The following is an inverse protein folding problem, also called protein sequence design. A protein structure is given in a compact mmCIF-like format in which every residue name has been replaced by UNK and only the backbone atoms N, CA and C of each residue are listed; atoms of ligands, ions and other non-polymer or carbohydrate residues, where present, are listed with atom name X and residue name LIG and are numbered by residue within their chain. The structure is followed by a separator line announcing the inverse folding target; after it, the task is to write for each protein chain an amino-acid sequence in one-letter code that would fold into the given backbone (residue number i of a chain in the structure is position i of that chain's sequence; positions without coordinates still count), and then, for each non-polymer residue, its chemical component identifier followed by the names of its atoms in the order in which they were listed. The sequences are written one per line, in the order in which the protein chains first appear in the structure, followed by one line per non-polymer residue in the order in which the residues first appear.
data_IF_297087704870
#
_entry.id   IF_297087704870
#
_cell.length_a   1.000
_cell.length_b   1.000
_cell.length_c   1.000
_cell.angle_alpha   90.00
_cell.angle_beta   90.00
_cell.angle_gamma   90.00
#
_symmetry.space_group_name_H-M   'P 1'
#
loop_
_entity.id
_entity.type
_entity.pdbx_description
1 polymer ?
#
# COMPACT_ATOMS: atom_id res chain seq x y z
N UNK A 1 -24.00 -0.19 -13.36
CA UNK A 1 -22.77 -0.94 -12.80
C UNK A 1 -21.68 0.05 -13.03
N UNK A 2 -21.75 0.89 -14.45
CA UNK A 2 -20.52 1.58 -14.47
C UNK A 2 -20.71 2.72 -14.31
N UNK A 3 -21.24 3.50 -13.46
CA UNK A 3 -21.53 4.74 -12.90
C UNK A 3 -20.91 4.64 -10.83
N UNK A 4 -21.05 3.37 -10.44
CA UNK A 4 -21.19 2.55 -8.90
C UNK A 4 -19.61 2.33 -8.64
N UNK A 5 -18.81 1.23 -9.30
CA UNK A 5 -18.14 0.63 -9.59
C UNK A 5 -17.04 0.74 -10.17
N UNK A 6 -15.76 0.90 -10.15
CA UNK A 6 -14.41 0.80 -10.55
C UNK A 6 -13.24 -0.04 -10.44
N UNK A 7 -13.24 -0.74 -11.45
CA UNK A 7 -12.07 -1.56 -11.26
C UNK A 7 -10.36 -1.54 -11.87
N UNK A 8 -9.56 -1.06 -10.94
CA UNK A 8 -7.83 -0.91 -11.25
C UNK A 8 -7.25 -1.89 -11.62
N UNK A 9 -6.16 -2.02 -12.08
CA UNK A 9 -5.00 -3.05 -11.87
C UNK A 9 -3.71 -2.54 -12.51
N UNK A 10 -2.44 -2.65 -11.91
CA UNK A 10 -1.34 -2.82 -13.19
C UNK A 10 -1.62 -3.63 -13.77
N UNK A 11 -0.84 -3.30 -14.47
CA UNK A 11 -1.14 -4.26 -16.29
C UNK A 11 0.36 -5.38 -16.16
N UNK A 12 0.11 -6.58 -15.24
CA UNK A 12 0.52 -7.21 -14.78
C UNK A 12 -0.40 -8.66 -14.86
N UNK A 13 0.32 -9.59 -15.67
CA UNK A 13 -0.76 -10.70 -15.55
C UNK A 13 -1.41 -11.18 -14.29
N UNK A 14 -0.33 -11.46 -13.27
CA UNK A 14 -0.79 -12.16 -11.55
C UNK A 14 -1.76 -11.10 -11.49
N UNK A 15 -1.68 -9.76 -11.05
CA UNK A 15 -2.78 -8.59 -10.98
C UNK A 15 -3.62 -8.48 -11.42
N UNK A 16 -3.96 -8.17 -13.14
CA UNK A 16 -5.28 -9.02 -13.78
C UNK A 16 -5.53 -10.35 -13.66
N UNK A 17 -5.61 -11.07 -13.25
CA UNK A 17 -5.99 -12.47 -13.35
C UNK A 17 -6.58 -13.02 -11.94
N UNK A 18 -5.57 -11.95 -10.61
CA UNK A 18 -6.45 -11.47 -9.37
C UNK A 18 -7.23 -10.82 -9.15
N UNK A 19 -7.76 -9.59 -10.02
CA UNK A 19 -9.00 -8.73 -10.49
C UNK A 19 -10.16 -9.82 -10.90
N UNK A 20 -9.88 -9.90 -12.24
CA UNK A 20 -10.73 -11.49 -12.45
C UNK A 20 -11.25 -12.47 -11.49
N UNK A 21 -10.35 -13.48 -11.02
CA UNK A 21 -10.42 -14.05 -9.75
C UNK A 21 -11.33 -13.44 -8.44
N UNK A 22 -11.45 -12.19 -7.79
CA UNK A 22 -11.48 -11.72 -7.17
C UNK A 22 -13.51 -10.86 -7.53
N UNK A 23 -13.34 -10.70 -8.32
CA UNK A 23 -14.68 -9.87 -9.22
C UNK A 23 -15.63 -11.53 -9.52
N UNK A 24 -15.23 -12.52 -10.28
CA UNK A 24 -15.90 -13.93 -10.19
C UNK A 24 -16.48 -14.21 -9.03
N UNK A 25 -15.97 -14.51 -7.88
CA UNK A 25 -16.16 -14.64 -6.60
C UNK A 25 -17.80 -13.24 -6.12
N UNK A 26 -17.50 -12.23 -6.59
CA UNK A 26 -17.61 -10.90 -5.60
C UNK A 26 -19.04 -10.14 -6.79
N UNK A 27 -19.04 -10.82 -7.82
CA UNK A 27 -20.87 -10.85 -8.78
C UNK A 27 -20.38 -12.14 -9.27
N UNK A 28 -20.97 -12.79 -8.70
CA UNK A 28 -21.77 -14.12 -10.00
C UNK A 28 -23.19 -13.76 -10.51
N UNK A 29 -23.56 -14.52 -11.24
CA UNK A 29 -24.71 -14.22 -11.86
C UNK A 29 -26.06 -13.93 -11.52
N UNK A 30 -26.54 -13.54 -11.15
CA UNK A 30 -27.73 -13.10 -10.21
C UNK A 30 -29.09 -13.64 -11.03
N UNK A 31 -29.23 -13.78 -12.40
CA UNK A 31 -30.34 -14.30 -13.11
C UNK A 31 -29.21 -15.14 -14.46
N UNK A 32 -30.47 -15.77 -15.13
CA UNK A 32 -30.09 -16.45 -16.20
C UNK A 32 -29.89 -15.29 -17.51
N UNK A 33 -30.65 -14.69 -17.56
CA UNK A 33 -30.59 -13.25 -18.00
C UNK A 33 -29.06 -12.51 -17.85
N UNK A 34 -28.43 -12.27 -16.76
CA UNK A 34 -27.02 -12.18 -16.53
C UNK A 34 -26.03 -12.53 -17.39
N UNK A 35 -26.27 -13.99 -17.98
CA UNK A 35 -25.45 -15.22 -18.55
C UNK A 35 -25.54 -14.93 -19.72
N UNK A 36 -24.23 -14.96 -20.64
CA UNK A 36 -24.54 -14.92 -21.83
C UNK A 36 -24.14 -16.49 -22.22
N UNK A 37 -24.07 -16.99 -21.76
CA UNK A 37 -23.50 -18.50 -21.36
C UNK A 37 -24.28 -19.41 -20.63
N UNK A 38 -25.17 -19.87 -21.01
CA UNK A 38 -25.54 -20.79 -19.26
C UNK A 38 -25.16 -21.73 -18.95
N UNK A 39 -23.71 -22.19 -19.34
CA UNK A 39 -23.35 -22.90 -19.31
C UNK A 39 -21.66 -22.38 -17.93
N UNK A 40 -21.68 -21.14 -18.03
CA UNK A 40 -20.52 -20.57 -17.59
C UNK A 40 -21.16 -19.52 -16.28
N UNK A 41 -20.94 -19.98 -15.02
CA UNK A 41 -21.60 -19.31 -13.99
C UNK A 41 -20.69 -18.00 -13.88
N UNK A 42 -20.55 -17.07 -14.89
CA UNK A 42 -19.54 -15.90 -15.04
C UNK A 42 -20.38 -15.00 -15.81
N UNK A 43 -19.87 -13.41 -15.31
CA UNK A 43 -20.20 -11.89 -16.16
C UNK A 43 -18.96 -11.44 -16.53
N UNK A 44 -18.69 -10.83 -17.78
CA UNK A 44 -17.63 -9.70 -18.06
C UNK A 44 -17.97 -8.48 -17.33
N UNK A 45 -16.49 -8.29 -16.15
CA UNK A 45 -16.29 -7.20 -15.71
C UNK A 45 -15.29 -6.56 -16.30
N UNK A 46 -15.23 -5.02 -16.82
CA UNK A 46 -14.35 -4.49 -17.19
C UNK A 46 -13.09 -4.58 -16.40
N UNK A 47 -11.96 -4.35 -16.50
CA UNK A 47 -10.65 -4.00 -15.61
C UNK A 47 -9.94 -3.08 -16.40
N UNK A 48 -9.54 -1.93 -16.07
CA UNK A 48 -9.02 -1.07 -16.44
C UNK A 48 -7.35 -1.15 -16.14
N UNK A 49 -6.42 -0.81 -17.30
CA UNK A 49 -5.03 -1.22 -16.90
C UNK A 49 -4.16 0.17 -17.82
N UNK A 50 -3.01 0.75 -16.69
CA UNK A 50 -2.52 1.54 -16.97
C UNK A 50 -1.44 0.91 -18.04
N UNK A 51 -1.31 1.00 -19.48
CA UNK A 51 -0.27 0.41 -20.58
C UNK A 51 1.37 0.25 -19.80
N UNK A 52 1.66 0.72 -19.26
CA UNK A 52 3.07 0.83 -18.69
C UNK A 52 2.98 0.59 -16.99
N UNK A 53 3.19 -0.92 -16.50
CA UNK A 53 2.74 -0.95 -15.31
C UNK A 53 4.04 -0.29 -14.53
N UNK A 54 5.77 -0.11 -14.93
CA UNK A 54 6.08 0.35 -14.18
C UNK A 54 6.04 2.15 -14.67
N UNK A 55 5.21 2.82 -14.95
CA UNK A 55 4.75 3.92 -15.11
C UNK A 55 3.72 4.56 -14.19
N UNK A 56 3.35 3.37 -13.45
CA UNK A 56 2.09 2.92 -12.92
C UNK A 56 2.42 4.17 -11.29
N UNK A 57 2.41 5.93 -11.44
CA UNK A 57 2.43 5.98 -9.90
C UNK A 57 1.53 5.79 -8.91
N UNK A 58 0.15 5.77 -9.34
CA UNK A 58 -0.75 5.02 -8.45
C UNK A 58 -0.74 3.63 -7.74
N UNK A 59 -0.63 3.02 -8.74
CA UNK A 59 -0.86 0.88 -8.10
C UNK A 59 1.08 0.66 -8.47
N UNK A 60 1.93 1.25 -9.18
CA UNK A 60 3.66 0.83 -8.35
C UNK A 60 3.90 1.99 -8.58
N UNK A 61 4.17 2.73 -7.12
CA UNK A 61 5.02 3.64 -7.37
C UNK A 61 6.34 3.37 -6.76
N UNK A 62 6.75 2.01 -6.37
CA UNK A 62 8.01 1.64 -6.25
C UNK A 62 8.86 1.09 -7.73
N UNK A 63 8.09 1.17 -8.77
CA UNK A 63 8.07 0.73 -9.66
C UNK A 63 8.98 1.96 -10.75
N UNK A 64 7.68 3.18 -10.21
CA UNK A 64 7.87 4.80 -10.86
C UNK A 64 8.61 4.77 -11.07
N UNK A 65 9.78 5.51 -12.42
CA UNK A 65 11.08 6.10 -12.49
C UNK A 65 10.78 7.55 -11.21
N UNK A 66 11.57 7.21 -10.23
CA UNK A 66 12.34 8.12 -9.62
C UNK A 66 13.41 8.39 -8.82
N UNK A 67 14.26 9.06 -9.49
CA UNK A 67 15.41 9.40 -8.77
C UNK A 67 15.60 9.63 -7.94
N UNK A 68 14.85 10.55 -6.91
CA UNK A 68 14.94 10.99 -5.49
C UNK A 68 14.93 9.91 -4.58
N UNK A 69 13.69 8.92 -4.95
CA UNK A 69 12.96 7.57 -4.17
C UNK A 69 14.41 6.76 -4.47
N UNK A 70 15.25 6.53 -5.49
CA UNK A 70 15.79 6.04 -5.89
C UNK A 70 17.28 5.90 -4.76
N UNK A 71 17.41 7.32 -5.05
CA UNK A 71 18.78 7.49 -3.71
C UNK A 71 18.43 7.30 -2.35
N UNK A 72 17.23 7.70 -2.04
CA UNK A 72 16.70 7.35 -0.45
C UNK A 72 16.71 5.84 -0.26
N UNK A 73 16.72 5.19 -1.17
CA UNK A 73 16.65 3.69 -1.17
C UNK A 73 17.85 2.97 -0.93
N UNK A 74 18.84 3.66 -1.68
CA UNK A 74 20.18 3.81 -1.56
C UNK A 74 20.92 3.81 -0.01
N UNK A 75 20.82 5.01 0.07
CA UNK A 75 21.27 5.68 2.02
C UNK A 75 20.43 4.46 2.94
N UNK A 76 19.28 4.30 2.72
CA UNK A 76 18.75 3.33 3.49
C UNK A 76 19.63 1.92 3.24
N UNK A 77 19.57 1.23 2.05
CA UNK A 77 20.52 0.32 1.68
C UNK A 77 21.74 -0.17 2.55
N UNK A 78 22.71 1.23 2.75
CA UNK A 78 23.79 1.61 2.95
C UNK A 78 23.93 1.86 4.78
N UNK A 79 22.94 1.92 5.27
CA UNK A 79 22.52 2.25 6.63
C UNK A 79 22.41 0.49 6.89
N UNK A 80 21.55 -0.14 6.77
CA UNK A 80 21.13 -1.37 7.49
C UNK A 80 21.70 -2.29 6.62
N UNK A 81 22.85 -2.46 5.79
CA UNK A 81 22.67 -3.76 4.85
C UNK A 81 24.22 -4.80 5.84
N UNK A 82 25.16 -3.88 5.56
CA UNK A 82 26.08 -4.33 6.57
C UNK A 82 25.92 -4.69 7.95
N UNK A 83 25.25 -4.12 8.66
CA UNK A 83 24.12 -4.52 10.07
C UNK A 83 24.13 -5.79 10.25
N UNK A 84 22.54 -5.81 8.96
CA UNK A 84 21.95 -7.22 9.00
C UNK A 84 23.19 -8.50 8.34
N UNK A 85 24.10 -8.19 7.62
CA UNK A 85 24.74 -9.47 7.48
C UNK A 85 25.68 -9.76 8.40
N UNK A 86 26.19 -8.47 8.60
CA UNK A 86 27.02 -9.43 10.35
C UNK A 86 26.44 -9.90 11.38
N UNK A 87 25.06 -9.40 11.34
CA UNK A 87 23.74 -9.69 12.98
C UNK A 87 23.61 -11.32 12.32
N UNK A 88 23.40 -11.52 11.23
CA UNK A 88 23.34 -12.61 10.65
C UNK A 88 24.27 -13.35 10.31
N UNK A 89 25.57 -13.25 10.36
CA UNK A 89 26.61 -13.72 9.71
C UNK A 89 26.75 -15.65 10.00
N UNK A 90 26.49 -16.48 10.75
CA UNK A 90 26.93 -17.40 10.65
C UNK A 90 25.33 -18.36 9.96
N UNK A 91 24.13 -17.50 9.41
CA UNK A 91 23.48 -17.99 8.41
C UNK A 91 23.97 -17.54 6.59
N UNK A 92 24.41 -16.37 6.66
CA UNK A 92 25.01 -15.76 5.68
C UNK A 92 26.18 -16.68 4.86
N UNK A 93 27.08 -17.19 5.81
CA UNK A 93 28.08 -18.17 5.75
C UNK A 93 27.55 -19.09 5.03
N UNK A 94 26.91 -20.21 5.52
CA UNK A 94 26.56 -21.31 5.99
C UNK A 94 25.25 -21.49 4.17
N UNK A 95 24.63 -20.32 3.65
CA UNK A 95 24.15 -20.33 2.42
C UNK A 95 24.70 -19.72 1.48
N UNK A 96 26.09 -19.04 1.71
CA UNK A 96 26.91 -18.68 0.25
C UNK A 96 27.33 -19.51 -0.95
N UNK A 97 27.32 -20.69 -0.36
CA UNK A 97 27.92 -21.98 -1.17
C UNK A 97 26.32 -22.65 -2.57
N UNK A 98 25.42 -22.54 -1.73
CA UNK A 98 24.38 -22.70 -2.53
C UNK A 98 23.81 -21.36 -3.26
N UNK A 99 24.11 -20.02 -3.10
CA UNK A 99 24.15 -18.81 -3.85
C UNK A 99 25.86 -19.14 -5.00
N UNK A 100 26.31 -19.83 -5.09
CA UNK A 100 28.02 -19.68 -5.77
C UNK A 100 28.58 -18.75 -5.52
N UNK A 101 28.65 -18.33 -4.49
CA UNK A 101 29.35 -17.03 -4.13
C UNK A 101 30.78 -17.29 -3.16
N UNK A 102 31.99 -17.31 -3.64
CA UNK A 102 33.06 -17.52 -3.30
C UNK A 102 33.38 -16.81 -1.60
N UNK A 103 33.79 -17.08 -0.89
CA UNK A 103 34.76 -16.74 0.48
C UNK A 103 35.29 -15.05 0.19
N UNK A 104 36.21 -15.19 -0.74
CA UNK A 104 36.77 -13.76 -0.09
C UNK A 104 35.42 -12.71 -1.17
N UNK A 105 34.45 -12.61 -2.20
CA UNK A 105 33.65 -11.89 -2.81
C UNK A 105 32.71 -11.14 -1.48
N UNK A 106 32.29 -10.49 -1.63
CA UNK A 106 31.41 -9.73 -0.38
C UNK A 106 29.81 -10.32 -0.66
N UNK A 107 29.34 -10.79 0.09
CA UNK A 107 28.06 -11.37 -0.49
C UNK A 107 26.71 -10.43 -0.34
N UNK A 108 26.08 -9.34 -1.61
CA UNK A 108 25.34 -8.33 -1.41
C UNK A 108 24.14 -8.52 -0.66
N UNK A 109 23.08 -8.41 0.35
CA UNK A 109 21.91 -8.01 0.35
C UNK A 109 21.19 -8.53 -0.62
N UNK A 110 21.07 -7.94 -1.62
CA UNK A 110 20.15 -8.29 -2.76
C UNK A 110 19.98 -9.79 -3.15
N UNK A 111 21.66 -10.57 -2.90
CA UNK A 111 22.06 -11.88 -3.34
C UNK A 111 21.16 -12.50 -2.18
N UNK A 112 21.12 -12.34 -0.82
CA UNK A 112 21.12 -13.27 0.21
C UNK A 112 19.14 -13.26 0.16
N UNK A 113 18.50 -12.39 -0.16
CA UNK A 113 17.32 -11.77 0.15
C UNK A 113 16.77 -13.04 -1.15
N UNK A 114 17.44 -13.05 -2.48
CA UNK A 114 17.06 -13.79 -3.35
C UNK A 114 16.27 -15.07 -3.25
N UNK A 115 16.73 -15.84 -2.03
CA UNK A 115 16.90 -17.00 -1.52
C UNK A 115 14.93 -16.86 -1.30
N UNK A 116 14.13 -15.92 -1.17
CA UNK A 116 13.03 -15.71 -1.26
C UNK A 116 12.17 -16.63 -1.86
N UNK A 117 12.98 -16.59 -2.92
CA UNK A 117 12.01 -17.55 -4.44
C UNK A 117 12.08 -19.02 -4.06
N UNK A 118 12.49 -19.32 -2.98
CA UNK A 118 11.98 -20.96 -2.37
C UNK A 118 10.67 -20.31 -1.28
N UNK A 119 10.10 -19.48 -1.37
CA UNK A 119 9.42 -19.72 -0.22
C UNK A 119 7.70 -20.01 -1.34
N UNK A 120 7.67 -19.55 -2.57
CA UNK A 120 6.93 -20.03 -3.14
C UNK A 120 6.55 -21.75 -3.47
N UNK A 121 7.59 -22.42 -4.02
CA UNK A 121 8.04 -23.48 -3.92
C UNK A 121 7.76 -24.47 -2.40
N UNK A 122 7.86 -23.81 -1.69
CA UNK A 122 7.20 -24.58 -0.20
C UNK A 122 5.62 -24.53 -0.13
N UNK A 123 4.96 -23.61 -0.62
CA UNK A 123 3.25 -23.05 -0.41
C UNK A 123 2.79 -23.99 -1.11
N UNK A 124 3.62 -24.58 -2.48
CA UNK A 124 3.18 -25.37 -3.59
C UNK A 124 3.78 -26.55 -3.27
N UNK A 125 4.52 -27.18 -2.19
CA UNK A 125 4.15 -28.48 -1.56
C UNK A 125 5.63 -29.04 -2.88
N UNK A 126 6.11 -28.41 -3.19
CA UNK A 126 7.64 -28.67 -4.23
C UNK A 126 8.96 -29.49 -3.01
N UNK A 127 9.35 -30.48 -3.67
CA UNK A 127 10.56 -30.66 -3.10
C UNK A 127 11.37 -29.91 -2.89
N UNK A 128 12.55 -29.52 -1.33
CA UNK A 128 13.28 -28.94 -1.52
C UNK A 128 14.56 -29.73 -0.09
N UNK A 129 15.76 -29.07 -0.56
CA UNK A 129 16.72 -29.39 -0.24
C UNK A 129 16.85 -29.38 1.26
N UNK A 130 17.29 -30.36 2.04
CA UNK A 130 17.42 -30.22 3.79
C UNK A 130 17.96 -29.22 3.88
N UNK A 131 19.02 -28.26 3.83
CA UNK A 131 19.24 -26.91 3.72
C UNK A 131 18.07 -25.99 4.37
N UNK A 132 17.49 -25.77 3.65
CA UNK A 132 15.99 -24.65 3.60
C UNK A 132 15.33 -24.96 4.58
N UNK A 133 15.63 -25.84 5.13
CA UNK A 133 14.53 -26.22 6.61
C UNK A 133 15.86 -26.30 8.25
N UNK A 134 17.18 -26.09 7.59
CA UNK A 134 17.92 -26.23 8.99
C UNK A 134 17.58 -25.30 9.91
N UNK A 135 17.17 -26.02 11.37
CA UNK A 135 16.96 -24.71 12.26
C UNK A 135 18.24 -24.31 13.01
N UNK A 136 18.09 -22.88 13.42
CA UNK A 136 19.19 -22.34 14.18
C UNK A 136 18.62 -21.58 15.88
N UNK A 137 18.99 -22.60 16.39
CA UNK A 137 19.03 -22.43 17.91
C UNK A 137 19.23 -21.03 18.30
N UNK A 138 20.59 -20.53 17.88
CA UNK A 138 21.20 -19.16 18.07
C UNK A 138 19.90 -17.87 17.61
N UNK A 139 19.31 -18.47 16.62
CA UNK A 139 18.14 -17.46 15.91
C UNK A 139 16.64 -18.45 16.49
N UNK A 140 16.84 -18.67 17.99
CA UNK A 140 15.52 -18.71 18.11
C UNK A 140 14.53 -20.19 17.80
N UNK A 141 15.42 -21.29 17.37
CA UNK A 141 15.07 -22.12 16.23
C UNK A 141 14.16 -22.11 14.86
N UNK A 142 14.26 -20.79 14.76
CA UNK A 142 14.01 -20.51 13.25
C UNK A 142 14.36 -21.82 12.19
N UNK A 143 13.94 -22.04 11.20
CA UNK A 143 14.57 -22.32 9.76
C UNK A 143 15.56 -21.49 8.74
N UNK A 144 16.35 -21.94 8.13
CA UNK A 144 17.16 -21.11 7.20
C UNK A 144 16.17 -20.43 6.16
N UNK A 145 15.02 -20.93 5.78
CA UNK A 145 13.90 -20.12 4.85
C UNK A 145 13.34 -18.96 5.76
N UNK A 146 13.01 -19.32 7.06
CA UNK A 146 12.49 -18.30 7.99
C UNK A 146 13.22 -16.95 8.59
N UNK A 147 14.45 -17.40 8.28
CA UNK A 147 15.38 -16.36 8.29
C UNK A 147 15.84 -15.60 7.95
N UNK A 148 15.67 -16.13 6.41
CA UNK A 148 15.99 -15.54 4.99
C UNK A 148 14.44 -14.57 4.79
N UNK A 149 13.28 -14.96 5.31
CA UNK A 149 12.71 -14.02 5.20
C UNK A 149 11.82 -12.75 6.02
N UNK A 150 12.41 -12.85 7.65
CA UNK A 150 12.90 -12.59 8.61
C UNK A 150 13.82 -11.52 7.86
N UNK A 151 15.12 -11.56 7.04
CA UNK A 151 16.03 -10.60 6.70
C UNK A 151 15.98 -10.18 5.59
N UNK A 152 14.99 -10.44 4.92
CA UNK A 152 13.27 -9.57 3.78
C UNK A 152 13.00 -8.29 4.46
N UNK A 153 12.28 -9.30 5.63
CA UNK A 153 11.35 -7.87 6.04
C UNK A 153 11.86 -7.00 6.65
N UNK A 154 13.02 -7.43 7.38
CA UNK A 154 13.88 -5.84 8.08
C UNK A 154 14.62 -5.07 6.90
N UNK A 155 15.06 -5.37 5.81
CA UNK A 155 15.80 -4.99 5.12
C UNK A 155 15.21 -4.23 3.94
N UNK A 156 13.64 -4.34 4.11
CA UNK A 156 12.71 -3.68 2.77
C UNK A 156 11.79 -3.08 3.21
N UNK A 157 11.25 -3.04 4.45
CA UNK A 157 10.43 -2.12 5.06
C UNK A 157 10.89 -1.16 5.42
N UNK A 158 12.21 -0.44 5.47
CA UNK A 158 12.56 1.04 5.57
C UNK A 158 12.87 1.73 4.36
N UNK A 159 12.41 0.88 3.00
CA UNK A 159 12.11 1.43 1.80
C UNK A 159 10.58 1.98 1.49
N UNK A 160 9.92 1.74 2.28
CA UNK A 160 8.23 2.24 2.84
C UNK A 160 8.09 3.25 4.17
N UNK A 161 8.84 3.11 4.80
CA UNK A 161 8.68 3.76 6.47
C UNK A 161 9.69 4.01 7.11
N UNK A 162 10.68 4.07 6.08
CA UNK A 162 11.82 4.66 6.63
C UNK A 162 12.03 6.21 6.97
N UNK A 163 11.31 7.03 6.06
CA UNK A 163 11.40 8.39 6.69
C UNK A 163 9.75 9.66 5.99
N UNK A 164 9.54 10.14 5.95
CA UNK A 164 8.20 10.55 5.95
C UNK A 164 8.41 11.25 4.31
N UNK A 165 9.86 11.21 3.64
CA UNK A 165 9.90 11.84 2.41
C UNK A 165 9.75 10.64 1.61
N UNK A 166 9.87 9.43 2.09
CA UNK A 166 9.80 8.10 1.31
C UNK A 166 8.41 7.79 1.49
N UNK A 167 8.07 7.99 2.25
CA UNK A 167 6.27 7.35 3.00
C UNK A 167 5.70 7.88 1.90
N UNK A 168 6.10 9.80 1.76
CA UNK A 168 5.04 10.46 0.55
C UNK A 168 5.47 10.05 -1.07
N UNK A 169 6.80 9.65 -1.37
CA UNK A 169 6.97 9.38 -2.57
C UNK A 169 6.48 8.16 -2.66
N UNK A 170 6.23 7.08 -2.16
CA UNK A 170 5.69 5.71 -2.30
C UNK A 170 4.33 5.63 -2.27
N UNK A 171 3.38 6.27 -1.20
CA UNK A 171 2.18 6.26 -0.73
C UNK A 171 1.26 7.46 -1.10
N UNK A 172 1.60 7.99 -1.23
CA UNK A 172 1.41 9.80 -1.20
C UNK A 172 0.21 10.04 -2.35
N UNK A 173 0.69 9.11 -3.71
CA UNK A 173 -0.25 9.78 -4.64
C UNK A 173 -1.55 8.85 -4.30
N UNK A 174 -1.40 7.46 -4.14
CA UNK A 174 -2.79 6.52 -3.56
C UNK A 174 -3.11 6.99 -2.96
N UNK A 175 -2.70 7.73 -1.23
CA UNK A 175 -3.39 8.58 -0.20
C UNK A 175 -4.41 9.42 -0.95
N UNK A 176 -3.79 10.35 -1.59
CA UNK A 176 -4.04 11.51 -1.95
C UNK A 176 -5.65 11.24 -3.45
N UNK A 177 -5.33 10.23 -3.71
CA UNK A 177 -6.74 9.65 -4.41
C UNK A 177 -7.55 9.29 -3.46
N UNK A 178 -7.49 8.38 -2.78
CA UNK A 178 -8.18 7.97 -1.60
C UNK A 178 -8.81 9.06 -0.82
N UNK A 179 -7.98 10.26 -0.70
CA UNK A 179 -8.44 11.31 0.56
C UNK A 179 -9.51 12.22 -0.63
N UNK A 180 -9.37 12.61 -1.70
CA UNK A 180 -9.81 13.49 -2.61
C UNK A 180 -11.58 12.52 -3.11
N UNK A 181 -11.36 11.15 -2.55
CA UNK A 181 -12.38 10.67 -3.29
C UNK A 181 -13.53 10.55 -1.61
N UNK A 182 -12.98 10.49 -0.30
CA UNK A 182 -13.75 10.86 0.64
C UNK A 182 -14.07 11.57 0.74
N UNK A 183 -14.01 12.75 0.42
CA UNK A 183 -13.97 14.39 0.68
C UNK A 183 -14.82 14.61 -0.74
N UNK A 184 -15.02 13.82 -1.38
CA UNK A 184 -16.18 14.40 -2.95
C UNK A 184 -17.05 13.93 -2.16
N UNK A 185 -17.21 12.07 -2.20
CA UNK A 185 -18.44 11.73 -1.99
C UNK A 185 -19.19 12.09 -0.38
N UNK A 186 -18.35 12.88 0.87
CA UNK A 186 -19.30 13.45 1.41
C UNK A 186 -19.46 14.85 1.23
N UNK A 187 -19.18 15.68 0.67
CA UNK A 187 -19.76 17.13 0.10
C UNK A 187 -21.12 16.72 -0.98
N UNK A 188 -21.56 15.38 -1.17
CA UNK A 188 -22.05 14.92 -2.19
C UNK A 188 -21.78 15.33 -3.81
N UNK A 189 -20.52 15.50 -3.71
CA UNK A 189 -20.05 15.43 -4.99
C UNK A 189 -19.51 14.32 -5.98
N UNK A 190 -20.22 13.29 -5.52
CA UNK A 190 -19.56 11.47 -5.99
C UNK A 190 -20.12 11.67 -7.31
N UNK A 191 -21.00 12.44 -8.13
CA UNK A 191 -21.21 12.59 -9.59
C UNK A 191 -20.41 12.89 -10.27
N UNK A 192 -19.08 13.63 -9.48
CA UNK A 192 -18.00 13.81 -10.53
C UNK A 192 -16.76 12.82 -10.09
N UNK A 193 -16.97 11.74 -9.50
CA UNK A 193 -16.05 10.51 -9.44
C UNK A 193 -16.07 9.58 -10.67
N UNK A 194 -15.21 9.29 -11.15
CA UNK A 194 -15.28 7.72 -12.10
C UNK A 194 -16.01 6.75 -11.38
N UNK A 195 -16.55 6.18 -10.22
CA UNK A 195 -16.99 5.66 -9.50
C UNK A 195 -17.63 6.30 -8.00
N UNK A 196 -18.99 6.18 -8.00
CA UNK A 196 -19.54 6.95 -6.39
C UNK A 196 -19.52 5.88 -5.87
N UNK A 197 -19.23 4.77 -5.41
CA UNK A 197 -19.42 3.25 -4.63
C UNK A 197 -18.61 2.79 -4.41
N UNK A 198 -17.63 1.88 -4.98
CA UNK A 198 -16.68 1.48 -4.99
C UNK A 198 -15.29 1.37 -5.88
N UNK A 199 -14.56 1.42 -5.66
CA UNK A 199 -13.09 1.34 -6.35
C UNK A 199 -12.52 0.08 -5.57
N UNK A 200 -11.90 -0.57 -7.11
CA UNK A 200 -11.07 -1.91 -6.66
C UNK A 200 -9.80 -1.58 -7.03
N UNK A 201 -8.28 -1.92 -6.53
CA UNK A 201 -7.21 -1.33 -6.86
C UNK A 201 -6.53 -2.94 -6.59
N UNK A 202 -6.25 -3.50 -7.81
CA UNK A 202 -5.48 -4.94 -7.88
C UNK A 202 -3.88 -4.59 -8.21
N UNK A 203 -3.04 -4.95 -7.55
CA UNK A 203 -1.57 -4.14 -7.36
C UNK A 203 -0.85 -5.65 -6.29
N UNK A 204 0.59 -4.59 -5.93
CA UNK A 204 1.45 -5.49 -5.18
C UNK A 204 1.54 -5.58 -3.78
N UNK A 205 2.35 -5.97 -3.00
CA UNK A 205 2.65 -6.42 -2.08
C UNK A 205 3.39 -4.77 -1.76
N UNK A 206 4.52 -4.15 -2.35
CA UNK A 206 5.21 -2.67 -2.18
C UNK A 206 3.47 -1.57 -1.92
N UNK A 207 2.63 -2.03 -3.14
CA UNK A 207 1.64 -0.55 -3.08
C UNK A 207 1.01 -0.90 -1.90
N UNK A 208 0.59 -1.44 -1.31
CA UNK A 208 0.03 -2.01 -0.32
C UNK A 208 0.28 -1.37 0.83
N UNK A 209 1.44 -1.87 1.24
CA UNK A 209 2.87 -1.15 1.93
C UNK A 209 3.29 -0.29 2.18
N UNK A 210 3.10 0.89 1.17
CA UNK A 210 3.27 2.06 0.95
C UNK A 210 2.49 2.79 1.44
N UNK A 211 0.82 2.22 1.42
CA UNK A 211 -0.21 2.79 1.18
C UNK A 211 -0.86 2.62 2.65
N UNK A 212 -0.39 1.86 3.62
CA UNK A 212 -0.40 1.47 4.80
C UNK A 212 1.06 2.35 5.86
N UNK A 213 1.51 2.22 4.92
CA UNK A 213 2.67 3.26 5.68
C UNK A 213 2.27 4.61 5.66
N UNK A 214 1.99 5.37 4.13
CA UNK A 214 1.07 6.62 4.46
C UNK A 214 -0.12 6.89 5.31
N UNK A 215 -1.14 5.94 5.57
CA UNK A 215 -1.42 5.96 6.24
C UNK A 215 -1.34 6.33 7.92
N UNK A 216 -0.39 5.80 7.60
CA UNK A 216 0.60 5.38 9.34
C UNK A 216 -0.40 4.68 10.51
N UNK A 217 -0.67 3.44 10.20
CA UNK A 217 -1.72 2.36 10.61
C UNK A 217 -0.92 2.49 12.21
N UNK A 218 -1.53 2.52 12.97
CA UNK A 218 -1.45 1.44 14.79
C UNK A 218 -1.41 -0.02 14.51
N UNK A 219 0.01 -0.19 14.13
CA UNK A 219 0.29 -1.29 13.95
C UNK A 219 0.88 -1.54 15.31
N UNK A 220 0.82 -2.47 16.44
CA UNK A 220 1.99 -2.75 17.36
C UNK A 220 3.12 -2.57 17.00
N UNK A 221 4.22 -1.46 17.24
CA UNK A 221 5.37 -1.15 16.86
C UNK A 221 6.33 -1.49 16.33
N UNK A 222 6.55 -2.56 15.74
CA UNK A 222 7.39 -3.58 15.26
C UNK A 222 6.89 -4.39 14.08
N UNK A 223 5.04 -4.44 13.70
CA UNK A 223 4.23 -5.72 13.03
C UNK A 223 3.80 -5.24 11.54
N UNK A 224 3.74 -4.09 11.22
CA UNK A 224 3.87 -4.23 9.40
C UNK A 224 4.55 -5.05 9.05
N UNK A 225 4.00 -5.94 8.90
CA UNK A 225 4.70 -6.68 8.61
C UNK A 225 4.82 -6.87 6.45
N UNK A 226 5.39 -8.03 5.63
CA UNK A 226 4.92 -7.98 4.58
C UNK A 226 4.05 -8.67 4.16
N UNK A 227 2.95 -7.90 3.42
CA UNK A 227 1.23 -8.56 2.82
C UNK A 227 1.72 -9.20 2.39
N UNK A 228 0.66 -10.64 2.93
CA UNK A 228 0.61 -11.68 2.32
C UNK A 228 -0.05 -12.16 1.03
N UNK A 229 -0.13 -12.59 0.34
CA UNK A 229 -0.68 -13.06 -1.07
C UNK A 229 -2.32 -12.91 -0.95
N UNK A 230 -3.17 -12.00 -1.54
CA UNK A 230 -4.72 -12.04 -1.55
C UNK A 230 -4.64 -10.92 -0.07
N UNK A 231 -3.62 -10.62 0.37
CA UNK A 231 -3.92 -9.61 1.18
C UNK A 231 -5.10 -7.96 1.07
N UNK A 232 -5.55 -7.12 1.62
CA UNK A 232 -6.08 -6.36 0.77
C UNK A 232 -6.62 -5.16 1.82
N UNK A 233 -6.67 -4.09 1.91
CA UNK A 233 -6.88 -2.61 3.01
C UNK A 233 -8.50 -2.81 2.45
N UNK A 234 -9.39 -2.22 3.63
CA UNK A 234 -10.53 -1.81 2.83
C UNK A 234 -10.90 -0.43 3.45
N UNK A 235 -11.23 0.63 3.16
CA UNK A 235 -11.27 1.99 3.37
C UNK A 235 -12.89 2.22 3.06
N UNK A 236 -13.55 2.65 4.11
CA UNK A 236 -14.94 2.70 4.24
C UNK A 236 -15.93 4.29 4.93
N UNK A 237 -16.46 4.47 3.60
CA UNK A 237 -16.76 5.67 4.32
C UNK A 237 -18.42 5.57 4.93
N UNK A 238 -18.64 6.15 6.07
CA UNK A 238 -20.26 6.02 6.50
C UNK A 238 -20.50 7.66 6.97
N UNK A 239 -21.95 7.75 6.49
CA UNK A 239 -22.73 8.70 6.96
C UNK A 239 -23.65 8.50 8.68
N UNK A 240 -23.32 8.90 9.24
CA UNK A 240 -24.21 8.87 10.98
C UNK A 240 -25.28 9.23 10.44
N UNK A 241 -26.27 8.26 11.05
CA UNK A 241 -27.50 8.81 11.22
C UNK A 241 -27.93 10.28 11.50
N UNK A 242 -28.36 11.08 10.96
CA UNK A 242 -28.86 12.76 11.08
C UNK A 242 -28.99 13.05 12.85
N UNK A 243 -28.72 14.43 13.10
CA UNK A 243 -28.47 14.43 14.48
C UNK A 243 -30.14 15.22 14.14
N UNK A 244 -30.45 15.44 15.71
CA UNK A 244 -31.85 16.21 15.89
C UNK A 244 -30.89 17.92 15.10
N UNK A 245 -30.31 18.34 14.22
CA UNK A 245 -29.73 19.29 13.93
C UNK A 245 -29.75 19.54 12.06
N UNK A 246 -30.10 17.83 11.98
CA UNK A 246 -30.29 17.87 10.29
C UNK A 246 -28.69 17.81 10.03
N UNK A 247 -27.60 18.01 10.26
CA UNK A 247 -26.09 17.52 10.14
C UNK A 247 -25.44 16.18 9.51
N UNK A 248 -25.17 16.52 8.51
CA UNK A 248 -24.82 14.92 7.68
C UNK A 248 -23.13 15.41 8.50
N UNK A 249 -22.71 13.75 9.90
CA UNK A 249 -21.38 13.79 9.84
C UNK A 249 -20.94 12.55 9.05
N UNK A 250 -19.99 12.31 8.91
CA UNK A 250 -18.89 11.33 7.97
C UNK A 250 -18.29 10.29 9.13
N UNK A 251 -17.63 9.22 8.93
CA UNK A 251 -16.81 8.28 9.84
C UNK A 251 -16.32 7.76 8.90
N UNK A 252 -14.79 7.12 8.85
CA UNK A 252 -14.30 6.26 7.86
C UNK A 252 -13.51 5.29 9.15
N UNK A 253 -13.92 3.63 8.59
CA UNK A 253 -12.75 2.90 8.99
C UNK A 253 -11.96 2.09 8.37
N UNK A 254 -11.19 1.71 8.55
CA UNK A 254 -9.87 0.48 8.13
C UNK A 254 -10.30 -0.70 8.56
N UNK A 255 -10.25 -1.20 7.18
CA UNK A 255 -9.62 -2.67 7.70
C UNK A 255 -8.61 -3.94 7.13
N UNK A 256 -7.74 -4.40 7.79
CA UNK A 256 -6.31 -5.10 6.68
C UNK A 256 -6.98 -6.32 7.12
N UNK A 257 -7.12 -7.25 6.16
CA UNK A 257 -7.61 -8.65 5.86
C UNK A 257 -5.98 -9.24 5.28
N UNK A 258 -6.01 -10.17 6.34
CA UNK A 258 -4.22 -10.97 5.97
C UNK A 258 -4.89 -12.33 6.46
N UNK A 259 -4.01 -13.55 5.52
CA UNK A 259 -4.35 -15.12 5.86
C UNK A 259 -6.05 -15.46 5.98
N UNK A 260 -6.84 -14.76 5.08
CA UNK A 260 -8.47 -14.48 5.56
C UNK A 260 -8.91 -14.02 7.18
N UNK A 261 -8.41 -13.71 7.76
CA UNK A 261 -9.08 -12.89 9.07
C UNK A 261 -8.48 -11.43 8.65
N UNK A 262 -9.85 -10.66 8.86
CA UNK A 262 -10.42 -9.24 8.37
C UNK A 262 -10.39 -8.64 10.02
N UNK A 263 -9.40 -7.70 10.36
CA UNK A 263 -8.56 -7.13 11.46
C UNK A 263 -9.06 -5.51 11.40
N UNK A 264 -9.76 -4.83 12.32
CA UNK A 264 -10.48 -3.53 12.18
C UNK A 264 -8.72 -2.68 12.11
N UNK A 265 -8.36 -1.43 11.92
CA UNK A 265 -7.24 -0.84 12.12
C UNK A 265 -7.66 0.58 12.31
N UNK A 266 -6.71 0.88 13.35
CA UNK A 266 -6.76 2.66 13.24
C UNK A 266 -5.66 3.43 13.03
N UNK A 267 -5.73 4.75 12.52
CA UNK A 267 -4.46 5.81 11.99
C UNK A 267 -3.70 6.36 13.52
N UNK A 268 -3.02 6.54 13.58
CA UNK A 268 -2.23 7.24 14.51
C UNK A 268 -2.93 8.70 14.98
N UNK A 269 -3.31 9.09 15.83
CA UNK A 269 -3.87 10.26 16.35
C UNK A 269 -5.51 9.78 15.94
N UNK A 270 -5.90 8.43 15.35
CA UNK A 270 -7.42 8.83 16.14
C UNK A 270 -7.79 7.07 16.42
N UNK A 271 -9.45 6.42 16.59
CA UNK A 271 -9.50 5.68 16.62
C UNK A 271 -9.99 4.70 15.62
N UNK A 272 -10.81 3.71 15.59
CA UNK A 272 -11.28 2.66 14.55
C UNK A 272 -12.33 3.54 13.63
N UNK A 273 -13.20 4.00 14.67
CA UNK A 273 -14.51 4.94 13.99
C UNK A 273 -13.54 6.45 13.96
N UNK A 274 -13.14 6.38 13.05
CA UNK A 274 -12.36 7.95 12.71
C UNK A 274 -13.29 8.60 11.91
N UNK A 275 -13.41 10.50 12.57
CA UNK A 275 -14.40 11.27 12.27
C UNK A 275 -13.29 11.81 11.04
N UNK A 276 -14.43 11.92 9.77
CA UNK A 276 -13.86 12.26 8.29
C UNK A 276 -12.75 13.53 8.63
N UNK A 277 -13.05 14.79 8.58
CA UNK A 277 -12.57 16.20 9.30
C UNK A 277 -11.16 15.60 9.48
N UNK A 278 -10.70 15.06 10.68
CA UNK A 278 -9.75 14.79 11.62
C UNK A 278 -8.98 13.93 10.55
N UNK A 279 -9.88 12.49 9.87
CA UNK A 279 -8.81 11.48 8.93
C UNK A 279 -8.01 12.20 8.00
N UNK A 280 -8.89 13.31 7.47
CA UNK A 280 -8.29 14.30 6.23
C UNK A 280 -7.29 15.07 6.69
N UNK A 281 -7.17 15.64 8.06
CA UNK A 281 -6.76 16.52 8.70
C UNK A 281 -5.11 15.82 8.81
N UNK A 282 -5.16 14.45 9.67
CA UNK A 282 -4.51 13.56 9.97
C UNK A 282 -3.23 13.37 8.77
N UNK A 283 -3.91 13.12 7.28
CA UNK A 283 -3.40 12.29 6.51
C UNK A 283 -2.74 13.10 5.29
N UNK A 284 -3.03 14.39 5.07
CA UNK A 284 -2.89 15.34 4.46
C UNK A 284 -1.68 15.66 4.22
N UNK A 285 -0.86 15.98 5.52
CA UNK A 285 0.77 15.79 5.00
C UNK A 285 1.55 14.35 4.48
N UNK A 286 0.91 13.42 4.44
CA UNK A 286 1.46 12.82 4.33
C UNK A 286 1.19 12.07 2.68
N UNK A 287 0.65 12.90 1.93
CA UNK A 287 -0.45 12.91 0.60
C UNK A 287 0.86 13.66 -0.55
N UNK A 288 0.55 13.22 -1.91
CA UNK A 288 0.94 14.67 -2.94
C UNK A 288 0.04 14.71 -3.61
N UNK A 289 -0.65 15.97 -2.67
CA UNK A 289 -2.08 16.62 -3.39
C UNK A 289 -1.64 16.83 -5.00
N UNK A 290 -1.03 17.07 -5.48
CA UNK A 290 -0.64 17.67 -6.90
C UNK A 290 -0.48 16.45 -7.42
N UNK A 291 -0.82 15.55 -7.16
CA UNK A 291 -1.01 13.66 -7.58
C UNK A 291 0.21 13.29 -8.45
N UNK A 292 0.19 12.88 -9.59
CA UNK A 292 1.76 12.59 -10.42
C UNK A 292 2.17 13.67 -10.60
N UNK A 293 1.74 14.59 -10.69
CA UNK A 293 2.31 15.86 -11.61
C UNK A 293 2.92 16.45 -11.05
N UNK A 294 2.78 16.83 -9.24
CA UNK A 294 3.98 16.95 -8.14
C UNK A 294 4.90 15.62 -7.72
N UNK A 295 4.13 14.46 -8.11
CA UNK A 295 5.19 13.26 -8.17
C UNK A 295 6.16 13.43 -8.86
N UNK A 296 6.20 14.04 -9.59
CA UNK A 296 7.29 13.31 -11.36
C UNK A 296 8.15 14.86 -10.65
N UNK A 297 7.47 15.65 -10.43
CA UNK A 297 8.84 17.19 -10.00
C UNK A 297 9.44 16.51 -8.80
N UNK A 298 9.08 16.04 -7.85
CA UNK A 298 9.56 15.88 -6.45
C UNK A 298 10.63 14.65 -7.07
N UNK A 299 10.42 14.01 -7.85
CA UNK A 299 11.24 12.66 -8.56
C UNK A 299 12.68 13.21 -8.73
N UNK A 300 12.16 14.03 -9.52
CA UNK A 300 13.52 14.98 -9.86
C UNK A 300 14.38 16.52 -9.44
N UNK A 301 13.92 16.97 -8.10
CA UNK A 301 14.55 17.26 -6.93
C UNK A 301 16.16 16.47 -6.78
N UNK A 302 16.91 17.61 -6.77
CA UNK A 302 18.36 17.25 -6.25
C UNK A 302 18.16 18.09 -4.81
N UNK A 303 19.26 17.86 -4.27
CA UNK A 303 19.28 17.50 -2.70
C UNK A 303 19.10 18.66 -2.22
N UNK A 304 18.94 20.24 -3.24
CA UNK A 304 19.36 21.11 -2.54
C UNK A 304 18.32 22.18 -1.93
N UNK A 305 17.17 21.22 -2.07
CA UNK A 305 15.47 22.97 -2.04
C UNK A 305 15.02 22.30 -0.43
N UNK A 306 15.31 21.07 -0.35
CA UNK A 306 14.14 20.43 1.11
C UNK A 306 13.92 21.82 2.02
N UNK A 307 15.08 21.99 2.67
CA UNK A 307 15.28 23.03 3.60
C UNK A 307 14.72 24.30 3.94
N UNK A 308 14.23 24.72 1.80
CA UNK A 308 13.61 26.33 1.71
C UNK A 308 12.22 26.39 1.73
N UNK A 309 11.41 24.65 1.27
CA UNK A 309 9.97 24.80 0.91
C UNK A 309 9.02 24.66 2.34
N UNK A 310 9.75 24.41 3.61
CA UNK A 310 8.55 24.32 4.78
C UNK A 310 8.09 25.56 4.96
N UNK A 311 8.12 26.55 4.21
CA UNK A 311 7.76 28.28 4.52
C UNK A 311 6.79 28.60 3.06
N UNK A 312 5.87 28.07 2.46
CA UNK A 312 5.54 28.53 1.12
C UNK A 312 4.00 28.11 0.99
N UNK A 313 3.36 29.22 1.38
CA UNK A 313 1.49 29.41 1.03
C UNK A 313 0.52 27.76 0.87
N UNK A 314 0.12 27.66 2.14
CA UNK A 314 -1.28 26.65 1.92
C UNK A 314 -2.03 27.62 1.48
N UNK A 315 -3.23 27.15 0.27
CA UNK A 315 -4.10 27.74 -0.13
C UNK A 315 -5.07 27.38 1.13
N UNK A 316 -5.77 27.71 1.76
CA UNK A 316 -6.93 27.39 2.48
C UNK A 316 -8.06 27.15 2.05
N UNK A 317 -8.61 25.86 2.13
CA UNK A 317 -9.72 25.26 2.20
C UNK A 317 -10.78 26.40 2.48
N UNK A 318 -11.62 26.91 1.94
CA UNK A 318 -12.63 28.25 2.40
C UNK A 318 -14.18 26.75 3.13
N UNK A 319 -14.22 26.91 4.18
CA UNK A 319 -15.05 26.68 5.43
C UNK A 319 -16.07 28.10 4.81
N UNK A 320 -17.20 27.68 4.10
CA UNK A 320 -17.85 28.79 4.34
C UNK A 320 -19.25 28.68 5.34
N UNK A 321 -18.30 29.00 6.63
CA UNK A 321 -19.86 29.98 7.37
C UNK A 321 -20.66 31.14 6.66
N UNK A 322 -21.68 31.22 6.79
CA UNK A 322 -22.62 32.40 6.70
C UNK A 322 -22.60 32.29 7.90
N UNK A 323 -22.42 33.52 8.94
CA UNK A 323 -22.91 33.76 9.97
C UNK A 323 -24.29 35.15 9.93
N UNK A 324 -25.27 34.57 9.78
CA UNK A 324 -26.33 35.75 9.60
C UNK A 324 -26.25 36.39 10.97
N UNK A 325 -26.43 37.79 10.83
CA UNK A 325 -26.36 38.54 11.91
C UNK A 325 -28.13 39.02 11.86
N UNK A 326 -28.34 38.84 12.91
CA UNK A 326 -29.90 39.40 13.50
C UNK A 326 -29.81 40.71 13.89
N UNK A 327 -30.38 41.59 13.22
CA UNK A 327 -30.74 42.78 12.75
C UNK A 327 -31.80 43.40 14.80
N UNK A 328 -31.26 44.01 15.61
CA UNK A 328 -32.42 44.13 16.63
C UNK A 328 -32.27 46.20 16.94
N UNK A 329 -33.52 46.29 16.42
CA UNK A 329 -34.14 47.42 16.75
C UNK A 329 -35.68 47.24 17.85
#
# INVERSE_FOLDING_TARGET
MRRTLKIRSTDVDRALESAQSLLSGMFPPQSDGDRFDPALNWVPIAIHATREANHDSLLNPSGFPCARYKHLRQIVADEISAHLLDKYRPLVDFVRPHLNISKEKPIKMVQLVALRHIKPEIIHNLPQPKWVHKKWGEFGNKTTIELIMEIRQKSWLPYFNGNEEIIRLNGGVLLNDLLLRLNFVSQGNAKKLDASKMVLYSSHDSTLLGLLSALNVKVPSNALDLPPYSACAMIELYEERQNARGNKNYFVKLFYQRNRILEPMAIAGCETKCDLINFLQILEPRSIRGGEEELKILCNEKESNSAARRMGNIPAINHGTQSTVINGR
#
